data_IF_041514105010
#
_entry.id   IF_041514105010
#
_cell.length_a   1.000
_cell.length_b   1.000
_cell.length_c   1.000
_cell.angle_alpha   90.00
_cell.angle_beta   90.00
_cell.angle_gamma   90.00
#
_symmetry.space_group_name_H-M   'P 1'
#
loop_
_entity.id
_entity.type
_entity.pdbx_description
1 polymer ?
#
# COMPACT_ATOMS: atom_id res chain seq x y z
N UNK A 1 -11.37 -16.79 -7.99
CA UNK A 1 -10.67 -16.31 -7.30
C UNK A 1 -9.03 -16.26 -7.66
N UNK A 2 -8.70 -14.81 -7.06
CA UNK A 2 -7.07 -14.52 -7.71
C UNK A 2 -6.21 -15.40 -7.07
N UNK A 3 -5.73 -16.21 -8.14
CA UNK A 3 -4.43 -17.19 -7.98
C UNK A 3 -2.85 -16.34 -6.87
N UNK A 4 -3.14 -15.41 -7.39
CA UNK A 4 -1.75 -14.32 -6.54
C UNK A 4 -2.27 -14.00 -5.36
N UNK A 5 -3.54 -13.84 -4.87
CA UNK A 5 -3.93 -13.15 -4.00
C UNK A 5 -3.95 -14.63 -2.34
N UNK A 6 -4.49 -15.71 -3.00
CA UNK A 6 -5.12 -16.91 -2.72
C UNK A 6 -3.10 -17.26 -2.05
N UNK A 7 -2.44 -17.01 -2.87
CA UNK A 7 -0.84 -17.35 -2.83
C UNK A 7 -0.45 -16.43 -1.29
N UNK A 8 -0.49 -15.36 -1.17
CA UNK A 8 -0.19 -14.31 -0.37
C UNK A 8 -0.93 -14.39 0.95
N UNK A 9 -2.14 -14.88 0.99
CA UNK A 9 -2.92 -15.23 1.84
C UNK A 9 -2.25 -16.39 2.46
N UNK A 10 -2.40 -17.59 1.82
CA UNK A 10 -1.72 -19.16 2.18
C UNK A 10 -0.16 -18.88 3.07
N UNK A 11 0.55 -17.67 2.84
CA UNK A 11 2.09 -17.69 2.83
C UNK A 11 2.05 -17.41 4.63
N UNK A 12 3.42 -18.11 5.10
CA UNK A 12 3.23 -18.36 6.67
C UNK A 12 4.10 -17.05 6.91
N UNK A 13 4.30 -16.10 6.27
CA UNK A 13 5.32 -15.24 6.46
C UNK A 13 4.38 -14.04 5.93
N UNK A 14 3.01 -13.99 6.63
CA UNK A 14 1.76 -13.05 6.05
C UNK A 14 0.68 -12.99 6.95
N UNK A 15 0.57 -12.14 7.98
CA UNK A 15 -0.07 -12.04 9.13
C UNK A 15 -1.72 -11.29 7.94
N UNK A 16 -2.66 -12.35 8.17
CA UNK A 16 -4.19 -11.98 7.42
C UNK A 16 -4.84 -11.06 8.88
N UNK A 17 -5.46 -10.34 8.87
CA UNK A 17 -6.22 -9.58 9.62
C UNK A 17 -7.72 -9.39 9.35
N UNK A 18 -8.96 -10.28 9.63
CA UNK A 18 -10.29 -9.28 9.28
C UNK A 18 -10.47 -7.93 9.88
N UNK A 19 -10.94 -6.74 8.92
CA UNK A 19 -11.29 -5.26 9.14
C UNK A 19 -12.87 -5.68 8.13
N UNK A 20 -13.30 -4.27 9.41
CA UNK A 20 -14.13 -4.26 8.89
C UNK A 20 -14.22 -2.66 7.34
N UNK A 21 -15.87 -3.11 6.44
CA UNK A 21 -16.62 -3.12 6.83
C UNK A 21 -16.78 -5.00 6.28
N UNK A 22 -16.32 -5.56 5.46
CA UNK A 22 -15.93 -6.88 4.86
C UNK A 22 -14.67 -6.97 4.36
N UNK A 23 -13.13 -6.84 4.47
CA UNK A 23 -11.99 -6.33 3.64
C UNK A 23 -10.83 -7.51 4.94
N UNK A 24 -10.03 -8.11 4.03
CA UNK A 24 -8.74 -8.68 4.80
C UNK A 24 -7.54 -7.62 5.00
N UNK A 25 -7.12 -7.08 5.60
CA UNK A 25 -5.74 -6.59 5.81
C UNK A 25 -4.38 -7.72 5.71
N UNK A 26 -3.59 -7.48 5.18
CA UNK A 26 -2.63 -8.39 4.52
C UNK A 26 -1.23 -7.66 4.76
N UNK A 27 -0.43 -8.46 5.57
CA UNK A 27 1.07 -7.32 5.91
C UNK A 27 2.07 -8.67 6.28
N UNK A 28 3.08 -8.38 5.74
CA UNK A 28 4.11 -9.19 6.21
C UNK A 28 4.55 -9.61 7.58
N UNK A 29 4.59 -10.85 7.97
CA UNK A 29 5.24 -10.71 9.62
C UNK A 29 6.65 -9.88 10.07
N UNK A 30 6.64 -9.64 11.26
CA UNK A 30 7.77 -9.00 11.78
C UNK A 30 8.91 -9.74 11.34
N UNK A 31 8.93 -11.11 11.98
CA UNK A 31 9.51 -12.14 11.48
C UNK A 31 10.45 -11.52 10.04
N UNK A 32 9.62 -11.81 8.85
CA UNK A 32 10.21 -11.50 7.49
C UNK A 32 10.81 -10.11 7.55
N UNK A 33 10.63 -9.24 8.26
CA UNK A 33 11.24 -8.04 8.37
C UNK A 33 12.61 -8.00 8.94
N UNK A 34 12.46 -8.58 10.41
CA UNK A 34 13.64 -8.81 10.77
C UNK A 34 14.84 -9.75 10.09
N UNK A 35 14.48 -10.96 9.48
CA UNK A 35 15.19 -11.82 9.24
C UNK A 35 15.35 -11.59 7.40
N UNK A 36 14.97 -10.58 6.78
CA UNK A 36 14.98 -10.41 5.31
C UNK A 36 14.42 -11.38 4.44
N UNK A 37 13.26 -11.92 5.09
CA UNK A 37 13.09 -13.13 3.92
C UNK A 37 11.54 -12.79 3.28
N UNK A 38 12.39 -12.05 2.34
CA UNK A 38 11.32 -11.29 1.20
C UNK A 38 11.43 -12.54 -0.21
N UNK A 39 9.60 -12.48 -0.51
CA UNK A 39 9.66 -13.19 -1.48
C UNK A 39 8.11 -12.47 -2.23
N UNK A 40 7.88 -13.03 -2.93
CA UNK A 40 6.92 -12.12 -3.96
C UNK A 40 5.96 -11.72 -3.09
N UNK A 41 5.52 -12.93 -1.97
CA UNK A 41 4.06 -12.95 -0.76
C UNK A 41 4.19 -11.55 -0.11
N UNK A 42 5.58 -11.69 0.38
CA UNK A 42 5.69 -10.35 1.53
C UNK A 42 6.61 -9.07 0.83
N UNK A 43 6.55 -9.16 -0.22
CA UNK A 43 6.68 -8.04 -0.73
C UNK A 43 5.63 -7.33 -1.17
N UNK A 44 4.43 -7.30 -1.61
CA UNK A 44 2.82 -7.93 -2.03
C UNK A 44 2.34 -7.31 -0.63
N UNK A 45 2.84 -8.09 0.31
CA UNK A 45 1.90 -7.76 1.59
C UNK A 45 2.35 -6.71 2.65
N UNK A 46 2.09 -5.56 2.22
CA UNK A 46 2.13 -4.34 2.55
C UNK A 46 0.84 -3.34 2.78
N UNK A 47 0.09 -2.78 3.41
CA UNK A 47 -0.81 -2.20 3.38
C UNK A 47 -1.90 -3.03 2.09
N UNK A 48 -1.84 -4.30 1.94
CA UNK A 48 -2.95 -4.90 0.63
C UNK A 48 -4.25 -5.34 1.62
N UNK A 49 -6.02 -4.99 0.99
CA UNK A 49 -6.78 -4.96 1.31
C UNK A 49 -7.34 -5.73 0.46
N UNK A 50 -8.37 -6.98 0.67
CA UNK A 50 -8.98 -7.49 -0.71
C UNK A 50 -10.35 -7.77 0.57
N UNK A 51 -11.19 -7.58 -0.35
CA UNK A 51 -12.81 -8.00 -0.22
C UNK A 51 -12.78 -9.49 0.55
N UNK A 52 -13.71 -9.76 1.69
CA UNK A 52 -13.91 -11.22 1.95
C UNK A 52 -14.68 -12.28 1.60
N UNK A 53 -15.58 -11.74 0.55
CA UNK A 53 -15.91 -12.41 -0.07
C UNK A 53 -15.96 -12.67 -1.71
N UNK A 54 -15.15 -11.43 -2.15
CA UNK A 54 -14.74 -11.99 -3.77
C UNK A 54 -12.83 -12.33 -3.71
N UNK A 55 -12.37 -11.71 -3.05
CA UNK A 55 -10.89 -11.82 -3.35
C UNK A 55 -10.06 -10.52 -3.98
N UNK A 56 -11.49 -9.96 -4.45
CA UNK A 56 -10.91 -8.60 -5.09
C UNK A 56 -9.83 -8.00 -4.03
N UNK A 57 -8.95 -7.30 -4.53
CA UNK A 57 -8.19 -5.81 -4.36
C UNK A 57 -9.21 -4.59 -4.39
N UNK A 58 -9.24 -4.27 -2.55
CA UNK A 58 -9.78 -3.35 -2.45
C UNK A 58 -9.04 -2.03 -2.38
N UNK A 59 -7.79 -2.48 -1.72
CA UNK A 59 -7.03 -0.65 -1.41
C UNK A 59 -5.29 -1.25 -1.66
N UNK A 60 -4.62 -0.91 -2.00
CA UNK A 60 -2.85 -1.30 -1.77
C UNK A 60 -2.25 -0.16 -1.79
N UNK A 61 -0.95 -0.49 -1.10
CA UNK A 61 -0.32 0.48 -0.82
C UNK A 61 0.71 0.21 -2.07
N UNK A 62 1.89 0.92 -2.15
CA UNK A 62 3.35 0.56 -2.43
C UNK A 62 3.62 -0.59 -2.00
N UNK A 63 4.53 -1.85 -3.14
CA UNK A 63 4.85 -2.70 -2.22
C UNK A 63 6.26 -2.60 -1.59
N UNK A 64 6.90 -3.41 -0.76
CA UNK A 64 7.55 -3.30 0.19
C UNK A 64 8.70 -2.67 -0.85
N UNK A 65 9.45 -1.34 -0.67
CA UNK A 65 10.72 -1.04 -0.85
C UNK A 65 12.12 -0.82 -0.17
N UNK A 66 12.65 -0.80 -0.34
CA UNK A 66 14.44 -1.08 -0.15
C UNK A 66 15.23 -0.08 -0.29
N UNK A 67 16.31 0.68 0.89
CA UNK A 67 17.35 1.49 0.66
C UNK A 67 18.26 1.33 -0.29
N UNK A 68 18.86 2.49 -0.66
CA UNK A 68 20.02 2.00 -1.51
C UNK A 68 20.95 1.56 -1.09
N UNK A 69 21.73 0.56 -1.56
CA UNK A 69 22.51 -0.39 -1.02
C UNK A 69 22.17 -0.92 0.41
N UNK A 70 21.03 -1.16 0.98
CA UNK A 70 20.63 -1.75 2.22
C UNK A 70 20.90 -3.37 2.18
N UNK A 71 21.63 -3.78 2.88
CA UNK A 71 22.82 -5.14 3.39
C UNK A 71 21.54 -6.36 3.51
N UNK A 72 22.08 -7.02 2.79
CA UNK A 72 21.34 -8.44 1.76
C UNK A 72 20.07 -8.26 1.10
N UNK A 73 20.25 -7.01 0.67
CA UNK A 73 19.12 -6.67 -0.67
C UNK A 73 19.83 -6.47 -1.81
N UNK A 74 19.80 -7.36 -2.46
CA UNK A 74 20.68 -7.59 -3.54
C UNK A 74 20.48 -6.77 -5.08
N UNK A 75 19.17 -6.43 -5.04
CA UNK A 75 18.38 -5.66 -6.06
C UNK A 75 18.47 -4.12 -5.83
N UNK A 76 18.75 -3.71 -4.28
CA UNK A 76 19.39 -1.97 -4.36
C UNK A 76 20.34 -1.84 -4.33
N UNK A 77 21.48 -2.84 -4.30
CA UNK A 77 22.96 -2.69 -4.50
C UNK A 77 23.39 -1.86 -5.56
N UNK A 78 24.83 -0.83 -5.25
CA UNK A 78 24.75 0.29 -6.47
C UNK A 78 25.06 -1.26 -7.99
N UNK A 79 25.92 -1.73 -8.14
CA UNK A 79 26.16 -2.52 -8.90
C UNK A 79 24.68 -2.83 -9.58
N UNK A 80 23.96 -3.54 -9.25
CA UNK A 80 22.41 -3.99 -9.92
C UNK A 80 21.75 -2.98 -9.98
N UNK A 81 21.23 -1.55 -9.59
CA UNK A 81 21.09 -0.45 -9.88
C UNK A 81 21.27 0.21 -11.31
N UNK A 82 22.60 0.36 -11.23
CA UNK A 82 23.25 0.59 -12.57
C UNK A 82 22.95 -0.51 -13.77
N UNK A 83 22.56 -1.47 -13.76
CA UNK A 83 22.36 -2.58 -14.77
C UNK A 83 20.75 -2.37 -14.80
N UNK A 84 19.71 -2.28 -14.18
CA UNK A 84 18.20 -2.47 -13.81
C UNK A 84 17.93 -0.87 -14.15
N UNK A 85 18.35 0.07 -13.51
CA UNK A 85 17.76 1.56 -14.07
C UNK A 85 17.86 2.04 -15.24
N UNK A 86 16.32 2.61 -15.80
CA UNK A 86 15.90 2.98 -17.29
C UNK A 86 15.83 4.31 -16.44
N UNK A 87 16.17 5.86 -17.55
CA UNK A 87 16.30 6.63 -17.66
C UNK A 87 15.39 7.17 -19.03
N UNK A 88 14.17 8.47 -18.16
CA UNK A 88 14.57 8.95 -17.03
C UNK A 88 13.85 8.33 -16.21
N UNK A 89 14.33 8.96 -14.65
CA UNK A 89 14.14 8.72 -13.72
C UNK A 89 13.12 9.71 -12.64
N UNK A 90 11.66 8.99 -12.26
CA UNK A 90 10.86 10.02 -11.64
C UNK A 90 11.63 9.78 -9.89
N UNK A 91 11.63 10.70 -9.72
CA UNK A 91 12.15 11.12 -7.99
C UNK A 91 10.91 11.02 -7.54
N UNK A 92 10.29 11.02 -5.94
CA UNK A 92 9.34 11.19 -5.34
C UNK A 92 9.62 11.01 -3.68
N UNK A 93 9.16 12.48 -3.60
CA UNK A 93 10.10 12.62 -2.28
C UNK A 93 8.69 11.84 -0.90
N UNK A 94 9.91 11.38 -0.10
CA UNK A 94 8.83 10.55 0.97
C UNK A 94 9.10 11.30 2.10
N UNK A 95 7.93 11.46 2.85
CA UNK A 95 7.37 12.26 3.82
C UNK A 95 7.68 10.90 5.22
N UNK A 96 7.95 11.41 6.52
CA UNK A 96 8.28 10.75 7.73
C UNK A 96 6.52 10.55 8.32
N UNK A 97 6.41 9.39 8.44
CA UNK A 97 4.56 9.51 9.19
C UNK A 97 4.22 8.22 8.76
N UNK A 98 2.85 8.36 9.41
CA UNK A 98 2.21 7.43 9.09
C UNK A 98 1.85 6.77 7.51
N UNK A 99 1.46 5.84 7.20
CA UNK A 99 1.15 5.30 5.70
C UNK A 99 -0.43 5.83 5.86
N UNK A 100 -0.64 6.66 4.90
CA UNK A 100 -2.35 6.85 4.91
C UNK A 100 -2.59 5.97 3.15
N UNK A 101 -3.67 5.04 3.08
CA UNK A 101 -3.93 4.64 1.94
C UNK A 101 -5.33 4.73 1.23
N UNK A 102 -4.93 5.68 0.19
CA UNK A 102 -6.55 5.77 -0.36
C UNK A 102 -6.65 5.11 -1.85
N UNK A 103 -7.78 4.56 -1.65
CA UNK A 103 -8.35 3.78 -3.08
C UNK A 103 -9.92 4.25 -3.27
N UNK A 104 -10.30 3.72 -4.52
CA UNK A 104 -12.08 3.58 -5.10
C UNK A 104 -12.52 2.87 -5.01
N UNK A 105 -13.51 2.30 -3.67
CA UNK A 105 -14.34 1.50 -4.39
C UNK A 105 -15.21 1.88 -6.00
N UNK A 106 -14.70 0.38 -6.86
CA UNK A 106 -15.23 0.83 -8.29
C UNK A 106 -16.54 0.13 -8.36
N UNK A 107 -17.50 0.04 -7.15
CA UNK A 107 -19.03 -0.88 -6.99
C UNK A 107 -19.05 0.48 -6.45
N UNK A 108 -19.11 1.29 -5.51
CA UNK A 108 -19.81 1.99 -4.65
C UNK A 108 -20.02 3.39 -4.96
N UNK A 109 -18.61 3.83 -5.92
CA UNK A 109 -17.57 5.15 -6.25
C UNK A 109 -17.64 5.23 -4.58
N UNK A 110 -17.19 5.02 -3.79
CA UNK A 110 -16.31 5.57 -2.59
C UNK A 110 -14.80 5.46 -2.07
N UNK A 111 -14.52 6.53 -1.26
CA UNK A 111 -13.21 5.87 -1.04
C UNK A 111 -13.05 5.38 0.15
N UNK A 112 -12.25 4.17 -0.04
CA UNK A 112 -11.60 3.77 0.76
C UNK A 112 -10.49 4.27 1.17
N UNK A 113 -10.40 4.72 2.60
CA UNK A 113 -8.88 5.19 3.72
C UNK A 113 -9.31 4.30 4.88
N UNK A 114 -7.70 3.76 4.38
CA UNK A 114 -6.98 2.90 5.61
C UNK A 114 -5.70 3.33 5.77
N UNK A 115 -4.99 2.80 6.91
CA UNK A 115 -3.70 3.16 7.11
C UNK A 115 -3.19 1.68 6.42
N UNK A 116 -1.89 1.47 7.04
CA UNK A 116 -1.26 -0.02 6.72
C UNK A 116 -2.13 -1.47 7.24
N UNK A 117 -2.36 -1.20 7.93
CA UNK A 117 -3.08 -2.43 9.09
C UNK A 117 -4.57 -2.56 9.09
N UNK A 118 -5.24 -1.09 8.68
CA UNK A 118 -6.45 -1.13 9.58
C UNK A 118 -7.56 -0.29 8.70
N UNK A 119 -8.73 -0.26 8.29
CA UNK A 119 -9.57 0.84 7.64
C UNK A 119 -9.93 1.63 8.79
N UNK A 120 -10.64 1.33 10.19
CA UNK A 120 -10.80 1.93 11.28
C UNK A 120 -9.78 2.15 12.07
N UNK A 121 -9.70 3.55 12.52
CA UNK A 121 -8.83 3.94 13.91
C UNK A 121 -8.79 5.59 13.77
N UNK A 122 -8.41 5.70 14.59
CA UNK A 122 -7.95 7.60 15.14
C UNK A 122 -7.94 8.03 13.85
N UNK A 123 -5.91 7.21 13.57
CA UNK A 123 -5.77 7.46 12.28
C UNK A 123 -5.94 7.44 11.34
N UNK A 124 -7.05 6.97 11.13
CA UNK A 124 -7.89 6.89 9.62
C UNK A 124 -8.72 7.94 9.56
N UNK A 125 -9.33 8.12 11.05
CA UNK A 125 -10.33 9.31 11.23
C UNK A 125 -9.11 10.63 10.65
N UNK A 126 -8.01 10.93 11.13
CA UNK A 126 -7.33 11.96 11.13
C UNK A 126 -7.30 12.07 9.58
N UNK A 127 -6.64 11.02 8.99
CA UNK A 127 -6.28 10.65 7.55
C UNK A 127 -7.35 11.32 6.42
N UNK A 128 -8.57 11.11 7.26
CA UNK A 128 -9.95 11.61 6.35
C UNK A 128 -10.28 12.52 6.22
N UNK A 129 -10.14 13.23 7.45
CA UNK A 129 -10.46 14.61 7.86
C UNK A 129 -9.67 15.46 6.48
N UNK A 130 -8.07 15.08 6.80
CA UNK A 130 -7.22 15.62 6.12
C UNK A 130 -7.39 15.62 4.56
N UNK A 131 -7.70 14.35 4.17
CA UNK A 131 -8.16 13.77 2.69
C UNK A 131 -9.18 14.53 2.34
N UNK A 132 -10.65 14.87 3.06
CA UNK A 132 -11.51 15.66 2.58
C UNK A 132 -11.44 17.29 2.61
N UNK A 133 -10.40 17.79 3.31
CA UNK A 133 -10.37 19.46 3.34
C UNK A 133 -9.30 19.20 1.91
N UNK A 134 -8.57 18.35 1.35
CA UNK A 134 -7.33 18.60 0.75
C UNK A 134 -8.21 18.43 -0.81
N UNK A 135 -9.09 17.63 -1.29
CA UNK A 135 -9.49 17.49 -1.94
C UNK A 135 -10.71 18.38 -2.50
N UNK A 136 -11.90 18.73 -1.73
CA UNK A 136 -12.38 20.29 -1.81
C UNK A 136 -11.26 21.14 -2.20
N UNK A 137 -10.29 21.82 -1.56
CA UNK A 137 -9.44 22.67 -2.47
C UNK A 137 -9.05 22.39 -3.84
N UNK A 138 -8.72 21.23 -3.84
CA UNK A 138 -8.50 20.53 -5.37
C UNK A 138 -9.65 20.93 -6.85
N UNK A 139 -10.49 20.48 -5.97
CA UNK A 139 -11.90 20.75 -6.98
C UNK A 139 -12.48 21.80 -7.08
N UNK A 140 -12.09 23.22 -6.13
CA UNK A 140 -12.09 24.20 -6.06
C UNK A 140 -10.99 25.04 -6.93
N UNK A 141 -9.79 24.93 -6.71
CA UNK A 141 -8.66 24.92 -7.92
C UNK A 141 -9.33 24.27 -9.37
N UNK A 142 -9.70 23.43 -10.01
CA UNK A 142 -9.65 22.75 -11.06
C UNK A 142 -11.22 23.17 -11.86
N UNK A 143 -12.29 24.02 -10.62
CA UNK A 143 -12.87 25.35 -11.23
C UNK A 143 -12.75 26.11 -11.78
N UNK A 144 -12.00 26.84 -11.09
CA UNK A 144 -11.10 28.11 -11.67
C UNK A 144 -10.22 28.77 -12.67
N UNK A 145 -9.98 26.96 -13.46
CA UNK A 145 -9.28 27.00 -14.15
C UNK A 145 -10.38 26.65 -15.42
N UNK A 146 -11.73 26.32 -15.16
CA UNK A 146 -12.79 26.80 -16.67
C UNK A 146 -13.52 27.58 -16.65
N UNK A 147 -13.22 28.65 -16.11
CA UNK A 147 -13.54 30.56 -16.42
C UNK A 147 -12.31 30.85 -17.32
#
# INVERSE_FOLDING_TARGET
EDPEINTIINSKLVKVRKCEPNTYSLNFVEKAFRRKLWDSSTIKARGLFVDRNTGKVVARAYDKFFNYNETGIAEVSEERLKETLKFPLKAIRKYNGFLGIISVDKKNEEFVISTKGTTYSDYVNIFRKIFEKQAVFMILEATDYQK
#
